data_IF_636588955006
#
_entry.id   IF_636588955006
#
_cell.length_a   1.000
_cell.length_b   1.000
_cell.length_c   1.000
_cell.angle_alpha   90.00
_cell.angle_beta   90.00
_cell.angle_gamma   90.00
#
_symmetry.space_group_name_H-M   'P 1'
#
loop_
_entity.id
_entity.type
_entity.pdbx_description
1 polymer ?
#
# COMPACT_ATOMS: atom_id res chain seq x y z
N UNK A 1 2.61 8.68 -14.40
CA UNK A 1 1.58 8.26 -14.80
C UNK A 1 1.30 7.17 -13.99
N UNK A 2 2.17 6.20 -13.99
CA UNK A 2 1.82 4.80 -13.66
C UNK A 2 1.90 4.35 -12.54
N UNK A 3 2.06 5.39 -11.32
CA UNK A 3 2.87 5.43 -10.09
C UNK A 3 2.23 4.82 -8.94
N UNK A 4 1.37 4.68 -9.10
CA UNK A 4 -0.24 4.22 -8.10
C UNK A 4 -1.74 4.15 -8.50
N UNK A 5 -2.04 2.73 -8.70
CA UNK A 5 -3.15 2.55 -9.09
C UNK A 5 -4.49 3.84 -8.45
N UNK A 6 -4.05 4.57 -7.23
CA UNK A 6 -4.72 5.07 -6.40
C UNK A 6 -4.88 6.51 -7.36
N UNK A 7 -3.59 6.89 -7.82
CA UNK A 7 -3.49 8.07 -8.88
C UNK A 7 -3.91 8.38 -10.25
N UNK A 8 -4.25 7.34 -10.42
CA UNK A 8 -4.93 6.90 -11.43
C UNK A 8 -6.71 6.84 -11.46
N UNK A 9 -7.26 6.76 -10.49
CA UNK A 9 -8.69 6.35 -10.76
C UNK A 9 -8.83 6.53 -8.94
N UNK A 10 -9.27 7.82 -8.48
CA UNK A 10 -9.90 8.05 -7.17
C UNK A 10 -11.06 7.40 -6.36
N UNK A 11 -11.86 6.53 -7.78
CA UNK A 11 -12.91 5.73 -7.51
C UNK A 11 -12.61 4.64 -7.34
N UNK A 12 -11.40 4.04 -7.46
CA UNK A 12 -11.10 2.75 -7.57
C UNK A 12 -10.29 2.21 -5.42
N UNK A 13 -10.13 3.16 -4.80
CA UNK A 13 -10.54 3.09 -3.27
C UNK A 13 -11.98 2.69 -3.13
N UNK A 14 -12.72 3.68 -3.68
CA UNK A 14 -14.16 3.24 -2.99
C UNK A 14 -14.73 1.95 -3.05
N UNK A 15 -14.24 1.58 -4.51
CA UNK A 15 -14.88 -0.01 -5.01
C UNK A 15 -13.81 -0.80 -4.62
N UNK A 16 -12.71 -0.72 -4.22
CA UNK A 16 -11.98 -1.89 -3.41
C UNK A 16 -12.65 -1.99 -1.88
N UNK A 17 -12.81 -1.22 -1.35
CA UNK A 17 -13.45 -1.32 0.32
C UNK A 17 -14.71 -0.86 0.69
N UNK A 18 -15.80 -1.34 -0.87
CA UNK A 18 -17.25 -1.49 -0.41
C UNK A 18 -17.35 -2.55 0.15
N UNK A 19 -17.87 -2.43 0.80
CA UNK A 19 -19.00 -3.95 1.63
C UNK A 19 -17.51 -4.65 2.93
N UNK A 20 -16.44 -4.04 2.39
CA UNK A 20 -15.04 -4.40 3.75
C UNK A 20 -14.96 -3.56 5.04
N UNK A 21 -14.72 -4.18 6.11
CA UNK A 21 -14.89 -3.02 7.48
C UNK A 21 -13.38 -2.42 7.45
N UNK A 22 -13.58 -0.95 8.13
CA UNK A 22 -12.60 0.03 8.10
C UNK A 22 -11.33 -0.71 8.23
N UNK A 23 -11.24 -1.78 9.16
CA UNK A 23 -9.69 -2.34 9.41
C UNK A 23 -9.09 -3.03 8.11
N UNK A 24 -10.00 -3.63 7.20
CA UNK A 24 -9.26 -4.06 6.09
C UNK A 24 -8.63 -3.55 4.49
N UNK A 25 -9.17 -1.63 5.27
CA UNK A 25 -9.11 -0.81 4.22
C UNK A 25 -7.47 -0.73 3.77
N UNK A 26 -6.38 -0.69 4.79
CA UNK A 26 -5.30 -0.58 4.23
C UNK A 26 -4.73 -2.18 3.40
N UNK A 27 -5.40 -3.25 4.08
CA UNK A 27 -4.70 -4.64 3.71
C UNK A 27 -5.13 -4.46 2.30
N UNK A 28 -6.08 -4.20 2.05
CA UNK A 28 -6.66 -4.29 0.53
C UNK A 28 -5.84 -3.23 -0.35
N UNK A 29 -5.63 -1.93 0.18
CA UNK A 29 -4.92 -0.80 -0.56
C UNK A 29 -3.63 -1.31 -0.70
N UNK A 30 -2.58 -2.06 0.02
CA UNK A 30 -1.46 -2.53 0.29
C UNK A 30 -1.81 -3.71 -1.18
N UNK A 31 -2.60 -4.79 -1.12
CA UNK A 31 -2.42 -5.78 -1.88
C UNK A 31 -3.09 -4.95 -3.43
N UNK A 32 -3.82 -3.98 -3.45
CA UNK A 32 -4.02 -3.23 -4.92
C UNK A 32 -2.84 -2.92 -5.46
N UNK A 33 -1.85 -2.84 -4.83
CA UNK A 33 -0.09 -1.94 -5.73
C UNK A 33 0.84 -3.01 -5.34
N UNK A 34 1.79 -3.44 -6.58
CA UNK A 34 3.12 -4.29 -6.28
C UNK A 34 3.58 -3.47 -5.55
N UNK A 35 3.48 -2.72 -5.41
CA UNK A 35 4.80 -1.31 -5.22
C UNK A 35 4.35 -1.68 -3.65
N UNK A 36 3.18 -0.92 -3.23
CA UNK A 36 3.38 -1.42 -1.70
C UNK A 36 3.23 -2.66 -0.99
N UNK A 37 2.48 -4.02 -1.77
CA UNK A 37 2.84 -5.20 -1.31
C UNK A 37 4.48 -5.77 -1.24
N UNK A 38 5.42 -4.84 -1.62
CA UNK A 38 6.79 -5.06 -1.97
C UNK A 38 7.56 -4.24 -1.00
N UNK A 39 6.89 -2.75 -0.69
CA UNK A 39 7.14 -2.36 0.63
C UNK A 39 7.35 -2.73 1.91
N UNK A 40 5.75 -3.18 2.01
CA UNK A 40 5.25 -3.92 3.19
C UNK A 40 6.32 -5.23 3.57
N UNK A 41 6.67 -6.02 2.84
CA UNK A 41 7.29 -6.60 2.89
C UNK A 41 8.91 -6.49 3.39
N UNK A 42 9.84 -5.47 2.53
CA UNK A 42 10.89 -4.67 2.88
C UNK A 42 10.79 -4.07 4.12
N UNK A 43 9.44 -3.40 4.53
CA UNK A 43 9.46 -2.91 5.75
C UNK A 43 9.22 -3.46 6.93
N UNK A 44 9.16 -5.28 6.70
CA UNK A 44 8.67 -5.85 8.00
C UNK A 44 9.75 -6.52 8.09
N UNK A 45 11.13 -6.66 7.26
CA UNK A 45 12.20 -7.59 6.98
C UNK A 45 13.03 -6.58 7.99
N UNK A 46 13.28 -5.16 7.37
CA UNK A 46 14.21 -4.00 8.38
C UNK A 46 13.50 -3.73 9.31
N UNK A 47 12.45 -4.11 9.85
CA UNK A 47 11.98 -3.53 11.51
C UNK A 47 12.45 -5.04 12.24
N UNK A 48 12.45 -6.24 11.66
CA UNK A 48 13.16 -7.49 12.32
C UNK A 48 14.73 -7.24 12.49
N UNK A 49 14.97 -6.87 11.62
CA UNK A 49 16.69 -6.14 11.66
C UNK A 49 17.07 -4.82 12.19
N UNK A 50 16.11 -4.16 13.15
CA UNK A 50 16.34 -2.92 13.66
C UNK A 50 17.06 -1.42 12.97
N UNK A 51 16.76 -1.96 11.87
CA UNK A 51 17.29 -0.54 10.64
C UNK A 51 16.00 0.07 10.51
N UNK A 52 16.65 1.41 10.27
CA UNK A 52 16.30 2.70 9.94
C UNK A 52 15.84 2.84 8.08
N UNK A 53 14.12 2.99 7.67
CA UNK A 53 14.20 3.19 6.23
C UNK A 53 14.07 4.81 5.92
N UNK A 54 14.35 5.13 4.87
CA UNK A 54 14.06 6.13 4.21
C UNK A 54 12.84 5.87 3.11
N UNK A 55 11.70 6.60 2.94
CA UNK A 55 11.21 6.61 1.87
C UNK A 55 11.08 7.72 1.08
N UNK A 56 11.51 7.94 -0.03
CA UNK A 56 11.40 8.86 -1.26
C UNK A 56 10.34 8.75 -2.18
N UNK A 57 9.78 9.79 -2.14
CA UNK A 57 8.57 9.50 -3.56
C UNK A 57 8.46 11.06 -4.54
N UNK A 58 8.06 10.88 -5.50
CA UNK A 58 7.40 12.14 -6.11
C UNK A 58 5.98 12.15 -6.38
#
# INVERSE_FOLDING_TARGET
CCDHPYFVDPSLQKMLTNGLPEAEYLNVGIKASGKLQALDKLLSETKKQGLRVVIIFQ
#
